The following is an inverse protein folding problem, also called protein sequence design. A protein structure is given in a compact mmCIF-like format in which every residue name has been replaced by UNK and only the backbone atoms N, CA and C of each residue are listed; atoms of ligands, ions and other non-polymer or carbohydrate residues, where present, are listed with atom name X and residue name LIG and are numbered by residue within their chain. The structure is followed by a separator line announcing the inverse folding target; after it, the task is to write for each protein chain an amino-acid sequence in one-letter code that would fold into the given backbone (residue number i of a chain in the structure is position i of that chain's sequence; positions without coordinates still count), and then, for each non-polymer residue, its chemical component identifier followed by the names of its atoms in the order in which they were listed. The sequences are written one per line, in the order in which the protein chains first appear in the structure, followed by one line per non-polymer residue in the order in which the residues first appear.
data_IF_140257962766
#
_entry.id   IF_140257962766
#
_cell.length_a   1.000
_cell.length_b   1.000
_cell.length_c   1.000
_cell.angle_alpha   90.00
_cell.angle_beta   90.00
_cell.angle_gamma   90.00
#
_symmetry.space_group_name_H-M   'P 1'
#
loop_
_entity.id
_entity.type
_entity.pdbx_description
1 polymer ?
#
# COMPACT_ATOMS: atom_id res chain seq x y z
N UNK A 1 -6.57 -12.85 4.04
CA UNK A 1 -6.32 -12.06 2.33
C UNK A 1 -5.72 -10.82 3.12
N UNK A 2 -4.41 -11.11 1.93
CA UNK A 2 -2.96 -10.08 2.31
C UNK A 2 -3.81 -8.55 2.23
N UNK A 3 -2.83 -7.65 2.92
CA UNK A 3 -3.39 -5.99 2.42
C UNK A 3 -3.19 -5.82 1.19
N UNK A 4 -2.09 -6.46 0.31
CA UNK A 4 -2.25 -5.87 -0.93
C UNK A 4 -3.43 -6.45 -1.67
N UNK A 5 -4.28 -7.61 -1.64
CA UNK A 5 -5.22 -8.17 -1.97
C UNK A 5 -6.46 -7.01 -1.83
N UNK A 6 -6.59 -6.68 -0.64
CA UNK A 6 -7.12 -5.49 -0.25
C UNK A 6 -7.28 -4.62 -1.16
N UNK A 7 -5.63 -3.86 -1.12
CA UNK A 7 -5.93 -2.75 -1.89
C UNK A 7 -6.17 -2.45 -2.95
N UNK A 8 -5.86 -3.76 -3.79
CA UNK A 8 -6.19 -4.18 -5.19
C UNK A 8 -7.57 -3.64 -5.35
N UNK A 9 -8.38 -4.81 -4.59
CA UNK A 9 -10.27 -4.39 -4.02
C UNK A 9 -10.19 -3.32 -4.44
N UNK A 10 -9.91 -2.40 -3.52
CA UNK A 10 -10.47 -1.25 -2.77
C UNK A 10 -10.21 0.05 -4.36
N UNK A 11 -9.00 -0.57 -5.03
CA UNK A 11 -8.32 0.17 -5.98
C UNK A 11 -9.34 -0.31 -7.17
N UNK A 12 -9.91 -0.93 -7.58
CA UNK A 12 -11.00 -1.11 -8.80
C UNK A 12 -12.06 -0.78 -7.95
N UNK A 13 -12.63 -0.27 -6.76
CA UNK A 13 -13.77 0.03 -6.46
C UNK A 13 -13.60 1.85 -6.49
N UNK A 14 -12.80 2.10 -6.03
CA UNK A 14 -12.53 3.61 -6.09
C UNK A 14 -12.15 3.82 -7.88
N UNK A 15 -11.81 3.23 -8.57
CA UNK A 15 -11.86 3.57 -9.98
C UNK A 15 -13.31 3.64 -10.82
N UNK A 16 -14.35 2.71 -10.44
CA UNK A 16 -15.46 2.58 -10.87
C UNK A 16 -16.16 3.59 -10.37
N UNK A 17 -15.85 4.03 -8.83
CA UNK A 17 -16.78 5.00 -8.24
C UNK A 17 -15.93 6.47 -8.68
N UNK A 18 -15.04 6.67 -9.54
CA UNK A 18 -13.61 7.80 -10.01
C UNK A 18 -13.63 8.51 -8.61
N UNK A 19 -13.13 7.91 -7.55
CA UNK A 19 -12.87 8.60 -6.40
C UNK A 19 -11.26 8.84 -6.91
N UNK A 20 -10.72 10.11 -7.71
CA UNK A 20 -9.10 9.85 -7.68
C UNK A 20 -8.42 10.48 -7.04
N UNK A 21 -9.01 11.19 -5.49
CA UNK A 21 -8.05 11.06 -4.27
C UNK A 21 -7.67 9.94 -3.81
N UNK A 22 -8.46 9.35 -3.29
CA UNK A 22 -9.11 7.22 -2.74
C UNK A 22 -8.16 7.31 -4.16
N UNK A 23 -8.06 6.96 -5.11
CA UNK A 23 -7.30 5.75 -6.14
C UNK A 23 -6.13 6.01 -5.92
N UNK A 24 -5.49 7.49 -5.92
CA UNK A 24 -3.97 8.36 -5.63
C UNK A 24 -3.81 7.71 -4.32
N UNK A 25 -4.10 7.57 -3.06
CA UNK A 25 -3.81 7.02 -1.76
C UNK A 25 -3.60 5.58 -2.27
N UNK A 26 -4.31 4.95 -2.58
CA UNK A 26 -3.94 3.66 -2.97
C UNK A 26 -2.82 2.68 -3.88
N UNK A 27 -2.85 3.68 -4.48
CA UNK A 27 -1.58 3.63 -5.33
C UNK A 27 -0.10 3.72 -4.74
N UNK A 28 -0.37 4.72 -4.03
CA UNK A 28 1.00 5.24 -3.52
C UNK A 28 1.25 3.97 -2.48
N UNK A 29 0.60 3.58 -1.54
CA UNK A 29 0.16 2.40 -0.63
C UNK A 29 1.24 1.28 -1.25
N UNK A 30 0.47 0.95 -2.75
CA UNK A 30 1.10 -0.25 -3.53
C UNK A 30 2.25 -0.23 -3.57
N UNK A 31 2.47 1.15 -4.05
CA UNK A 31 3.91 1.37 -4.68
C UNK A 31 5.50 1.17 -3.13
N UNK A 32 5.05 1.65 -2.00
CA UNK A 32 5.85 1.26 -1.10
C UNK A 32 5.51 -0.35 -0.64
N UNK A 33 4.51 -0.91 -0.72
CA UNK A 33 4.45 -2.66 -0.42
C UNK A 33 5.22 -2.83 -1.42
N UNK A 34 5.50 -2.74 -2.67
CA UNK A 34 6.27 -3.21 -4.19
C UNK A 34 7.83 -2.91 -3.57
N UNK A 35 8.16 -1.76 -3.18
CA UNK A 35 9.58 -1.22 -2.59
C UNK A 35 9.91 -2.53 -1.48
N UNK A 36 8.68 -2.47 -0.94
CA UNK A 36 9.61 -3.23 0.50
C UNK A 36 9.41 -4.70 0.04
N UNK A 37 8.72 -5.42 -1.28
CA UNK A 37 9.33 -6.88 -1.45
C UNK A 37 10.67 -6.76 -2.18
N UNK A 38 10.62 -5.94 -2.99
CA UNK A 38 12.08 -6.09 -3.48
C UNK A 38 13.16 -5.17 -2.89
N UNK A 39 13.50 -5.01 -1.37
CA UNK A 39 14.59 -4.59 -0.41
C UNK A 39 15.03 -5.79 -0.30
N UNK A 40 16.57 -5.87 -0.57
CA UNK A 40 17.16 -6.79 -0.30
C UNK A 40 17.42 -7.85 1.53
N UNK A 41 16.46 -8.72 1.07
CA UNK A 41 16.16 -9.86 2.32
C UNK A 41 14.63 -10.07 2.16
N UNK A 42 14.06 -9.15 1.65
CA UNK A 42 12.49 -9.75 1.57
C UNK A 42 12.41 -10.85 0.53
N UNK A 43 12.93 -11.49 -0.14
CA UNK A 43 12.79 -12.25 -0.68
C UNK A 43 11.59 -12.62 -1.81
N UNK A 44 10.83 -11.33 -1.65
CA UNK A 44 9.49 -10.71 -2.21
C UNK A 44 8.28 -11.11 -1.45
N UNK A 45 8.68 -11.18 -0.02
CA UNK A 45 7.26 -11.41 0.86
C UNK A 45 7.77 -10.30 2.59
N UNK A 46 6.58 -10.12 2.52
CA UNK A 46 6.90 -9.21 3.80
C UNK A 46 5.59 -9.52 4.61
N UNK A 47 6.19 -9.63 5.66
CA UNK A 47 5.32 -9.46 7.23
C UNK A 47 4.28 -8.87 7.22
N UNK A 48 2.98 -8.86 7.95
CA UNK A 48 2.10 -8.11 8.32
C UNK A 48 2.81 -6.73 9.11
N UNK A 49 3.67 -7.19 10.10
CA UNK A 49 3.99 -6.28 10.09
C UNK A 49 4.98 -4.96 10.23
N UNK A 50 5.68 -5.53 8.79
CA UNK A 50 6.09 -4.41 8.09
C UNK A 50 5.60 -3.64 7.26
N UNK A 51 4.32 -4.40 6.59
CA UNK A 51 3.11 -3.78 6.11
C UNK A 51 2.29 -2.52 7.48
N UNK A 52 1.89 -2.92 8.18
CA UNK A 52 1.41 -1.72 9.46
C UNK A 52 2.78 -1.17 9.44
N UNK A 53 4.03 -1.17 9.73
CA UNK A 53 4.92 -0.26 9.91
C UNK A 53 5.25 0.59 8.69
N UNK A 54 4.91 0.59 7.16
CA UNK A 54 4.69 1.07 5.86
C UNK A 54 3.71 2.00 6.01
N UNK A 55 2.42 1.38 6.73
CA UNK A 55 1.31 1.98 6.32
C UNK A 55 1.57 3.51 7.39
N UNK A 56 1.81 2.96 8.80
CA UNK A 56 2.66 4.07 9.89
C UNK A 56 3.13 5.04 9.53
N UNK A 57 4.34 4.80 8.56
CA UNK A 57 5.39 5.83 8.15
C UNK A 57 5.23 6.37 7.23
N UNK A 58 4.08 6.38 6.19
CA UNK A 58 3.44 6.98 5.17
C UNK A 58 2.21 7.92 5.86
N UNK A 59 1.79 7.46 6.80
CA UNK A 59 0.73 8.10 7.61
C UNK A 59 1.36 9.45 8.17
N UNK A 60 2.56 9.40 9.16
CA UNK A 60 3.63 9.96 9.71
C UNK A 60 4.02 11.39 8.14
N UNK A 61 4.69 11.09 7.31
CA UNK A 61 5.26 11.77 6.35
C UNK A 61 4.30 12.25 5.41
N UNK A 62 2.95 11.76 5.67
CA UNK A 62 1.43 13.11 4.93
C UNK A 62 0.81 13.99 5.93
N UNK A 63 1.39 13.61 7.63
CA UNK A 63 0.98 14.82 8.51
C UNK A 63 2.09 15.71 9.28
N UNK A 64 3.23 15.67 8.65
CA UNK A 64 4.76 16.36 8.79
C UNK A 64 4.49 17.05 7.40
#
# INVERSE_FOLDING_TARGET
MSLEQKIMAEMKDAMKSKNEATLRGLRAVKAKIIEAKTEPGSNGEISEDTEIKILQKMLKQRKD
#
